data_IF_990708436084
#
_entry.id   IF_990708436084
#
_cell.length_a   1.000
_cell.length_b   1.000
_cell.length_c   1.000
_cell.angle_alpha   90.00
_cell.angle_beta   90.00
_cell.angle_gamma   90.00
#
_symmetry.space_group_name_H-M   'P 1'
#
loop_
_entity.id
_entity.type
_entity.pdbx_description
1 polymer ?
#
# COMPACT_ATOMS: atom_id res chain seq x y z
N UNK A 1 17.22 -0.26 -9.83
CA UNK A 1 16.12 -0.13 -9.25
C UNK A 1 14.94 -1.11 -8.70
N UNK A 2 14.44 -0.93 -7.22
CA UNK A 2 13.87 -1.96 -6.81
C UNK A 2 12.33 -1.65 -7.84
N UNK A 3 11.46 -2.21 -8.13
CA UNK A 3 10.14 -1.82 -9.11
C UNK A 3 9.37 -1.33 -7.97
N UNK A 4 8.49 -1.08 -8.11
CA UNK A 4 7.05 -0.90 -7.44
C UNK A 4 6.42 -1.14 -7.24
N UNK A 5 6.24 -2.61 -7.96
CA UNK A 5 5.54 -3.59 -7.90
C UNK A 5 6.42 -4.80 -6.53
N UNK A 6 7.65 -4.59 -6.66
CA UNK A 6 8.24 -4.97 -5.17
C UNK A 6 8.10 -4.47 -3.66
N UNK A 7 7.70 -3.29 -4.22
CA UNK A 7 7.47 -3.00 -2.32
C UNK A 7 5.63 -2.67 -1.78
N UNK A 8 5.17 -3.27 -3.10
CA UNK A 8 3.67 -3.52 -2.40
C UNK A 8 3.54 -5.28 -2.21
N UNK A 9 4.40 -6.00 -2.73
CA UNK A 9 4.27 -7.47 -2.69
C UNK A 9 4.94 -7.52 -0.89
N UNK A 10 6.24 -6.39 -0.43
CA UNK A 10 7.13 -6.47 0.45
C UNK A 10 5.83 -5.90 2.01
N UNK A 11 5.38 -5.11 1.72
CA UNK A 11 4.37 -4.32 2.18
C UNK A 11 3.19 -5.71 3.19
N UNK A 12 2.76 -6.37 1.68
CA UNK A 12 2.14 -7.14 2.18
C UNK A 12 2.55 -8.57 2.79
N UNK A 13 3.56 -8.98 2.78
CA UNK A 13 4.12 -10.05 3.39
C UNK A 13 4.30 -9.31 4.99
N UNK A 14 4.55 -7.96 4.93
CA UNK A 14 5.06 -7.62 6.43
C UNK A 14 3.46 -7.40 7.24
N UNK A 15 2.54 -7.37 6.77
CA UNK A 15 0.81 -7.17 6.82
C UNK A 15 0.47 -8.88 7.23
N UNK A 16 0.68 -9.70 6.57
CA UNK A 16 0.58 -11.17 6.43
C UNK A 16 1.09 -11.90 7.74
N UNK A 17 2.17 -11.12 8.28
CA UNK A 17 3.26 -12.07 9.03
C UNK A 17 2.56 -11.15 10.52
N UNK A 18 2.17 -9.96 10.26
CA UNK A 18 2.28 -8.86 11.45
C UNK A 18 0.26 -9.67 12.08
N UNK A 19 -0.19 -9.93 10.84
CA UNK A 19 -1.24 -10.72 11.61
C UNK A 19 -1.55 -11.75 11.98
N UNK A 20 -0.30 -12.49 11.50
CA UNK A 20 -0.35 -14.32 11.84
C UNK A 20 0.13 -14.06 13.45
N UNK A 21 0.92 -12.77 13.75
CA UNK A 21 1.31 -12.75 15.21
C UNK A 21 0.34 -12.30 16.15
N UNK A 22 -0.82 -11.56 15.65
CA UNK A 22 -1.58 -10.80 16.21
C UNK A 22 -1.39 -9.70 16.74
N UNK A 23 0.06 -8.93 16.03
CA UNK A 23 0.51 -7.69 16.26
C UNK A 23 -0.75 -6.38 15.94
N UNK A 24 -0.55 -5.66 16.12
CA UNK A 24 -1.82 -4.26 16.18
C UNK A 24 -1.05 -3.54 15.18
N UNK A 25 0.33 -3.40 14.77
CA UNK A 25 1.10 -2.63 13.99
C UNK A 25 2.37 -3.23 13.59
N UNK A 26 2.65 -3.07 12.15
CA UNK A 26 3.84 -2.96 12.09
C UNK A 26 4.50 -2.04 11.17
N UNK A 27 6.16 -1.64 11.60
CA UNK A 27 6.45 -0.94 10.67
C UNK A 27 6.87 -1.40 9.25
N UNK A 28 6.91 -0.17 8.38
CA UNK A 28 6.81 -0.44 6.73
C UNK A 28 8.40 0.93 6.61
N UNK A 29 9.01 0.30 5.31
CA UNK A 29 9.86 1.15 4.64
C UNK A 29 9.42 2.05 4.42
N UNK A 30 9.51 3.73 4.53
CA UNK A 30 9.18 4.86 3.99
C UNK A 30 8.92 5.07 2.15
N UNK A 31 9.49 4.05 2.11
CA UNK A 31 9.30 4.42 0.33
C UNK A 31 8.17 3.56 -0.01
N UNK A 32 8.11 2.56 0.67
CA UNK A 32 6.89 1.50 0.33
C UNK A 32 5.64 2.36 0.77
N UNK A 33 5.49 3.14 1.45
CA UNK A 33 4.40 3.72 2.31
C UNK A 33 3.99 4.88 1.22
N UNK A 34 5.00 5.41 0.95
CA UNK A 34 4.83 6.33 -0.12
C UNK A 34 4.20 6.21 -1.47
N UNK A 35 4.92 4.98 -1.82
CA UNK A 35 4.20 3.92 -2.96
C UNK A 35 2.28 3.60 -2.41
N UNK A 36 2.44 3.52 -1.65
CA UNK A 36 1.34 2.87 -1.04
C UNK A 36 0.52 3.77 -1.83
N UNK A 37 0.42 4.89 -1.09
CA UNK A 37 -0.23 6.66 -0.18
C UNK A 37 -0.60 6.85 -2.42
N UNK A 38 0.59 7.09 -3.15
CA UNK A 38 0.29 8.03 -4.37
C UNK A 38 -1.03 6.74 -5.25
N UNK A 39 -0.97 5.49 -5.07
CA UNK A 39 -1.78 4.42 -5.61
C UNK A 39 -3.11 4.80 -4.63
N UNK A 40 -2.91 5.32 -3.94
CA UNK A 40 -4.30 5.16 -3.00
C UNK A 40 -5.12 6.35 -3.69
N UNK A 41 -4.24 7.29 -3.83
CA UNK A 41 -4.72 8.96 -4.03
C UNK A 41 -5.24 8.73 -5.68
N UNK A 42 -4.05 8.22 -6.78
CA UNK A 42 -4.80 7.76 -7.76
C UNK A 42 -5.79 6.93 -8.04
N UNK A 43 -6.16 5.61 -7.11
CA UNK A 43 -7.78 5.40 -7.07
C UNK A 43 -8.28 6.26 -6.39
N UNK A 44 -8.38 6.80 -5.45
CA UNK A 44 -9.41 7.67 -5.08
C UNK A 44 -9.96 8.87 -6.43
N UNK A 45 -8.85 9.46 -6.80
CA UNK A 45 -9.61 10.50 -8.09
C UNK A 45 -10.14 9.65 -9.15
N UNK A 46 -9.69 8.15 -9.65
CA UNK A 46 -10.06 8.09 -10.52
C UNK A 46 -11.42 7.62 -10.46
N UNK A 47 -11.83 7.03 -8.84
CA UNK A 47 -13.73 6.77 -8.47
C UNK A 47 -14.04 8.08 -8.46
N UNK A 48 -13.42 9.04 -8.17
CA UNK A 48 -14.12 10.55 -8.19
C UNK A 48 -14.65 11.27 -9.05
N UNK A 49 -14.06 10.70 -10.35
CA UNK A 49 -14.19 11.10 -11.84
C UNK A 49 -15.05 10.06 -12.19
N UNK A 50 -15.36 8.74 -11.87
CA UNK A 50 -16.64 8.05 -12.46
C UNK A 50 -17.81 8.02 -11.68
N UNK A 51 -17.93 8.73 -10.59
CA UNK A 51 -18.68 9.26 -10.05
C UNK A 51 -19.85 10.58 -10.80
N UNK A 52 -19.12 11.05 -11.44
CA UNK A 52 -19.46 12.20 -12.08
C UNK A 52 -19.80 11.79 -13.44
N UNK A 53 -19.79 11.24 -13.33
CA UNK A 53 -20.57 10.54 -15.63
C UNK A 53 -22.16 10.36 -15.28
#
# INVERSE_FOLDING_TARGET
MESEEMSIERVLKLVEQAESLRMQSVAVPLRDLKILLQICEATIAQQNSTVTK
#
